data_IF_471910530094
#
_entry.id   IF_471910530094
#
_cell.length_a   1.000
_cell.length_b   1.000
_cell.length_c   1.000
_cell.angle_alpha   90.00
_cell.angle_beta   90.00
_cell.angle_gamma   90.00
#
_symmetry.space_group_name_H-M   'P 1'
#
loop_
_entity.id
_entity.type
_entity.pdbx_description
1 polymer ?
#
# COMPACT_ATOMS: atom_id res chain seq x y z
N UNK A 1 -53.76 24.47 31.21
CA UNK A 1 -52.76 23.60 31.28
C UNK A 1 -51.67 24.73 30.96
N UNK A 2 -50.72 24.81 32.02
CA UNK A 2 -49.58 25.34 32.01
C UNK A 2 -48.46 24.96 31.73
N UNK A 3 -47.90 25.56 30.51
CA UNK A 3 -46.60 25.08 30.59
C UNK A 3 -45.50 24.64 31.14
N UNK A 4 -45.22 23.22 31.41
CA UNK A 4 -44.37 22.81 32.29
C UNK A 4 -42.99 22.66 31.39
N UNK A 5 -42.40 24.03 31.99
CA UNK A 5 -40.87 25.00 31.45
C UNK A 5 -39.55 23.63 31.72
N UNK A 6 -40.00 22.43 32.98
CA UNK A 6 -38.89 21.14 33.60
C UNK A 6 -38.87 20.35 31.88
N UNK A 7 -39.85 20.23 31.41
CA UNK A 7 -40.20 19.33 30.32
C UNK A 7 -39.52 19.76 29.13
N UNK A 8 -39.25 21.19 29.14
CA UNK A 8 -39.12 22.06 27.63
C UNK A 8 -37.79 21.48 27.90
N UNK A 9 -37.00 21.90 29.53
CA UNK A 9 -35.65 21.87 29.37
C UNK A 9 -34.89 20.32 29.78
N UNK A 10 -35.63 19.52 30.00
CA UNK A 10 -35.95 17.79 29.45
C UNK A 10 -35.28 17.53 28.37
N UNK A 11 -36.26 17.84 27.16
CA UNK A 11 -36.23 17.81 26.14
C UNK A 11 -34.84 18.23 25.02
N UNK A 12 -34.81 19.97 25.56
CA UNK A 12 -33.58 20.42 25.04
C UNK A 12 -32.42 19.66 25.48
N UNK A 13 -32.09 19.40 26.79
CA UNK A 13 -30.93 18.46 27.36
C UNK A 13 -31.09 17.24 26.50
N UNK A 14 -31.86 16.57 26.21
CA UNK A 14 -32.04 15.27 25.45
C UNK A 14 -31.82 15.12 23.94
N UNK A 15 -31.89 16.51 23.14
CA UNK A 15 -31.53 16.68 22.02
C UNK A 15 -30.11 17.23 21.88
N UNK A 16 -29.76 17.68 22.84
CA UNK A 16 -28.28 18.27 22.89
C UNK A 16 -27.63 16.95 23.17
N UNK A 17 -27.73 15.96 24.13
CA UNK A 17 -27.42 14.54 24.60
C UNK A 17 -27.33 13.95 22.93
N UNK A 18 -28.54 13.40 22.03
CA UNK A 18 -28.24 12.63 20.92
C UNK A 18 -27.32 13.45 19.70
N UNK A 19 -27.41 14.88 19.56
CA UNK A 19 -26.27 14.90 18.57
C UNK A 19 -24.85 15.44 19.06
N UNK A 20 -24.39 14.62 20.54
CA UNK A 20 -23.22 15.17 20.82
C UNK A 20 -22.85 13.74 20.72
N UNK A 21 -23.86 12.18 20.99
CA UNK A 21 -23.16 11.12 20.61
C UNK A 21 -23.45 10.70 19.51
N UNK A 22 -24.13 11.16 18.51
CA UNK A 22 -24.43 11.05 17.41
C UNK A 22 -22.92 11.90 16.63
N UNK A 23 -22.25 13.12 17.26
CA UNK A 23 -21.39 13.31 16.63
C UNK A 23 -19.99 12.76 17.17
N UNK A 24 -19.76 12.29 17.88
CA UNK A 24 -18.81 11.38 18.78
C UNK A 24 -18.89 10.09 18.16
N UNK A 25 -19.92 9.07 17.38
CA UNK A 25 -20.04 7.89 16.67
C UNK A 25 -19.47 8.13 15.58
N UNK A 26 -19.93 9.29 14.53
CA UNK A 26 -18.86 9.56 13.58
C UNK A 26 -17.82 9.83 13.16
N UNK A 27 -16.98 10.25 14.74
CA UNK A 27 -15.50 10.80 14.60
C UNK A 27 -14.89 9.06 14.88
N UNK A 28 -15.55 8.51 15.31
CA UNK A 28 -14.96 6.97 15.71
C UNK A 28 -15.09 6.19 14.63
N UNK A 29 -16.24 6.76 13.24
CA UNK A 29 -16.03 5.79 12.39
C UNK A 29 -14.93 6.32 11.47
N UNK A 30 -14.31 7.17 11.68
CA UNK A 30 -13.85 8.19 10.51
C UNK A 30 -12.26 7.60 10.93
N UNK A 31 -11.88 7.58 12.57
CA UNK A 31 -10.43 7.12 12.85
C UNK A 31 -10.25 5.50 12.36
N UNK A 32 -10.80 4.74 12.14
CA UNK A 32 -9.93 3.60 11.26
C UNK A 32 -9.96 3.48 9.76
N UNK A 33 -10.75 4.18 8.93
CA UNK A 33 -10.80 4.40 7.96
C UNK A 33 -9.21 5.11 7.28
N UNK A 34 -9.00 6.42 8.04
CA UNK A 34 -7.66 7.35 7.90
C UNK A 34 -6.60 6.15 8.07
N UNK A 35 -6.66 5.53 9.54
CA UNK A 35 -5.12 4.70 9.75
C UNK A 35 -5.14 3.06 9.13
N UNK A 36 -6.62 2.84 8.68
CA UNK A 36 -6.24 1.72 7.17
C UNK A 36 -5.75 2.57 6.21
N UNK A 37 -5.53 3.59 5.49
CA UNK A 37 -5.51 4.11 4.45
C UNK A 37 -4.40 4.83 4.56
N UNK A 38 -3.33 5.49 5.77
CA UNK A 38 -2.26 5.36 6.31
C UNK A 38 -0.94 4.32 5.71
N UNK A 39 -1.62 3.36 6.39
CA UNK A 39 -1.04 1.56 6.67
C UNK A 39 -0.98 1.20 5.04
N UNK A 40 -1.77 1.33 4.59
CA UNK A 40 -2.02 1.27 2.78
C UNK A 40 -0.83 1.72 1.89
N UNK A 41 -0.86 2.76 2.03
CA UNK A 41 0.26 3.55 1.52
C UNK A 41 1.55 3.55 1.68
N UNK A 42 1.63 3.02 3.46
CA UNK A 42 3.00 3.00 3.95
C UNK A 42 3.73 1.57 3.00
N UNK A 43 2.66 0.35 3.14
CA UNK A 43 2.91 -0.64 2.32
C UNK A 43 3.33 -0.86 1.18
N UNK A 44 2.30 0.28 0.18
CA UNK A 44 2.74 0.12 -1.01
C UNK A 44 3.63 0.57 -1.19
N UNK A 45 4.68 1.65 -0.81
CA UNK A 45 6.03 2.35 -0.96
C UNK A 45 6.48 1.37 -0.36
N UNK A 46 6.73 1.30 0.78
CA UNK A 46 7.48 -1.00 1.07
C UNK A 46 7.29 -1.53 0.19
N UNK A 47 6.69 -1.68 -0.58
CA UNK A 47 6.51 -2.68 -1.84
C UNK A 47 6.94 -2.29 -2.84
N UNK A 48 6.79 -0.76 -3.62
CA UNK A 48 7.90 -0.08 -4.63
C UNK A 48 9.26 -0.35 -4.27
N UNK A 49 10.26 -0.10 -3.12
CA UNK A 49 11.47 0.34 -2.66
C UNK A 49 11.71 -1.20 -2.59
N UNK A 50 11.05 -2.53 -2.45
CA UNK A 50 11.43 -3.77 -2.21
C UNK A 50 11.36 -4.02 -3.71
N UNK A 51 10.91 -3.95 -4.72
CA UNK A 51 10.52 -4.25 -6.39
C UNK A 51 12.14 -3.48 -6.65
N UNK A 52 11.96 -2.04 -6.51
CA UNK A 52 13.65 -1.49 -6.89
C UNK A 52 14.50 -1.70 -6.47
N UNK A 53 14.87 -2.34 -5.38
CA UNK A 53 16.14 -3.18 -4.81
C UNK A 53 16.06 -4.28 -5.41
N UNK A 54 15.09 -5.46 -5.70
CA UNK A 54 15.29 -6.31 -6.51
C UNK A 54 15.53 -6.38 -7.83
N UNK A 55 15.22 -5.03 -8.60
CA UNK A 55 15.84 -4.52 -10.06
C UNK A 55 17.27 -4.09 -9.65
N UNK A 56 17.28 -4.10 -8.91
CA UNK A 56 18.80 -2.87 -8.62
C UNK A 56 19.84 -4.25 -8.70
N UNK A 57 19.46 -5.60 -7.36
CA UNK A 57 20.51 -6.59 -7.64
C UNK A 57 20.40 -7.42 -8.74
N UNK A 58 19.14 -7.71 -9.33
CA UNK A 58 19.26 -8.38 -10.92
C UNK A 58 20.20 -7.56 -11.85
N UNK A 59 20.18 -6.10 -12.01
CA UNK A 59 21.29 -5.19 -13.27
C UNK A 59 22.44 -5.65 -12.22
N UNK A 60 22.75 -5.62 -11.48
CA UNK A 60 23.88 -5.63 -11.04
C UNK A 60 24.78 -7.18 -10.76
N UNK A 61 23.99 -7.91 -10.81
CA UNK A 61 24.31 -9.61 -11.63
C UNK A 61 24.73 -9.45 -12.97
N UNK A 62 24.00 -8.97 -13.59
CA UNK A 62 24.24 -8.92 -14.93
C UNK A 62 25.17 -8.08 -15.54
N UNK A 63 25.40 -6.69 -15.21
CA UNK A 63 26.67 -5.72 -15.42
C UNK A 63 27.76 -6.34 -14.77
N UNK A 64 28.04 -7.13 -13.90
CA UNK A 64 29.18 -7.42 -13.05
C UNK A 64 29.23 -8.98 -13.92
N UNK A 65 28.81 -9.58 -14.48
CA UNK A 65 28.56 -10.43 -15.27
C UNK A 65 28.73 -11.72 -14.21
N UNK A 66 28.41 -11.84 -12.96
CA UNK A 66 27.85 -12.66 -12.04
C UNK A 66 27.50 -13.88 -12.60
N UNK A 67 27.96 -15.63 -12.92
CA UNK A 67 27.07 -16.44 -12.57
C UNK A 67 26.30 -17.39 -11.83
N UNK A 68 25.31 -16.57 -11.60
CA UNK A 68 24.78 -17.72 -10.87
C UNK A 68 23.94 -18.62 -11.31
N UNK A 69 23.67 -19.23 -12.88
CA UNK A 69 23.18 -19.90 -13.64
C UNK A 69 23.67 -21.51 -12.88
N UNK A 70 24.32 -21.75 -12.05
CA UNK A 70 24.45 -23.11 -11.53
C UNK A 70 23.92 -22.90 -11.10
N UNK A 71 23.44 -22.43 -9.87
CA UNK A 71 22.45 -21.87 -8.63
C UNK A 71 20.96 -22.42 -8.92
N UNK A 72 20.79 -21.92 -10.40
CA UNK A 72 19.07 -22.20 -10.99
C UNK A 72 18.57 -23.54 -11.61
N UNK A 73 18.28 -24.39 -10.81
CA UNK A 73 17.78 -25.53 -11.66
C UNK A 73 17.67 -25.49 -12.96
N UNK A 74 16.33 -24.60 -13.45
CA UNK A 74 15.65 -24.23 -14.70
C UNK A 74 16.69 -23.67 -15.93
N UNK A 75 18.19 -23.45 -14.99
CA UNK A 75 18.95 -22.85 -16.19
C UNK A 75 20.60 -23.31 -16.39
N UNK A 76 20.39 -24.29 -14.95
CA UNK A 76 21.71 -24.96 -14.96
C UNK A 76 22.41 -26.04 -16.50
N UNK A 77 21.37 -26.12 -17.19
CA UNK A 77 22.36 -26.92 -18.49
C UNK A 77 21.65 -26.11 -20.10
N UNK A 78 21.42 -24.82 -19.43
CA UNK A 78 21.06 -24.19 -20.53
C UNK A 78 21.72 -23.33 -21.48
N UNK A 79 22.24 -22.89 -22.36
CA UNK A 79 22.82 -21.61 -22.71
C UNK A 79 23.18 -20.56 -22.27
N UNK A 80 24.40 -19.54 -21.60
CA UNK A 80 24.03 -18.76 -20.76
C UNK A 80 23.28 -17.15 -21.89
N UNK A 81 23.49 -17.25 -22.98
CA UNK A 81 22.51 -16.05 -23.28
C UNK A 81 20.83 -16.45 -23.06
N UNK A 82 20.25 -17.57 -22.58
CA UNK A 82 19.10 -17.91 -22.31
C UNK A 82 18.81 -17.52 -21.15
N UNK A 83 20.02 -17.18 -20.19
CA UNK A 83 19.83 -16.96 -19.05
C UNK A 83 19.70 -14.98 -18.85
N UNK A 84 21.05 -14.78 -19.27
CA UNK A 84 20.90 -13.56 -19.47
C UNK A 84 19.46 -12.70 -20.26
N UNK A 85 19.03 -13.11 -21.04
CA UNK A 85 17.89 -12.54 -21.75
C UNK A 85 16.59 -12.65 -20.55
N UNK A 86 16.83 -13.93 -20.10
CA UNK A 86 15.45 -14.24 -18.82
C UNK A 86 15.77 -13.20 -18.09
N UNK A 87 17.05 -12.95 -17.42
CA UNK A 87 17.51 -11.61 -16.24
C UNK A 87 16.96 -10.55 -17.06
N UNK A 88 17.51 -9.75 -18.49
CA UNK A 88 16.60 -8.69 -18.49
C UNK A 88 15.53 -8.83 -18.62
N UNK A 89 14.61 -9.64 -19.21
CA UNK A 89 12.98 -9.82 -19.38
C UNK A 89 12.55 -9.34 -17.72
N UNK A 90 13.44 -10.00 -17.16
CA UNK A 90 12.58 -9.55 -15.19
C UNK A 90 13.21 -7.86 -14.71
N UNK A 91 14.00 -8.04 -15.35
CA UNK A 91 14.44 -6.17 -14.67
C UNK A 91 13.47 -5.81 -15.55
N UNK A 92 13.37 -5.73 -16.55
CA UNK A 92 12.56 -4.93 -17.89
C UNK A 92 10.90 -4.71 -17.08
N UNK A 93 10.48 -6.22 -16.63
CA UNK A 93 9.31 -6.38 -16.17
C UNK A 93 8.58 -6.03 -14.82
N UNK A 94 9.72 -5.71 -13.82
CA UNK A 94 9.83 -5.40 -12.84
C UNK A 94 9.95 -3.60 -12.41
N UNK A 95 10.60 -3.40 -14.11
CA UNK A 95 10.68 -1.89 -14.13
C UNK A 95 9.54 -1.24 -14.58
N UNK A 96 8.71 -1.78 -15.27
CA UNK A 96 7.22 -1.54 -15.97
C UNK A 96 6.47 -1.49 -15.10
N UNK A 97 6.26 -2.48 -13.77
CA UNK A 97 5.75 -2.76 -12.60
C UNK A 97 5.53 -1.52 -11.70
N UNK A 98 7.01 -1.22 -11.02
CA UNK A 98 7.62 0.31 -10.80
C UNK A 98 6.35 0.81 -11.23
N UNK A 99 7.14 1.24 -12.42
CA UNK A 99 6.50 2.78 -12.73
C UNK A 99 5.22 2.57 -12.68
N UNK A 100 4.31 1.34 -13.18
CA UNK A 100 2.84 1.50 -12.92
C UNK A 100 2.56 1.70 -12.04
N UNK A 101 3.40 0.96 -10.48
CA UNK A 101 2.91 1.57 -8.97
C UNK A 101 2.87 3.11 -8.36
N UNK A 102 3.97 3.51 -8.89
CA UNK A 102 4.86 5.02 -9.15
C UNK A 102 3.73 5.70 -9.35
N UNK A 103 2.87 5.79 -10.18
CA UNK A 103 1.71 6.22 -11.04
C UNK A 103 0.42 6.18 -10.52
N UNK A 104 0.31 5.15 -9.77
CA UNK A 104 -1.13 4.52 -9.30
C UNK A 104 -0.83 5.23 -7.86
N UNK A 105 0.32 5.68 -7.20
CA UNK A 105 0.64 6.11 -5.85
C UNK A 105 0.25 7.59 -6.29
N UNK A 106 0.72 8.14 -6.96
CA UNK A 106 0.63 10.04 -7.37
C UNK A 106 -0.83 10.36 -7.88
N UNK A 107 -1.96 9.96 -8.01
CA UNK A 107 -3.07 9.80 -7.94
C UNK A 107 -4.22 10.10 -7.05
#
# INVERSE_FOLDING_TARGET
>A
MQPNIWMYLFFSLLIISVIVIAYQDMRRADEPLIYYKEKYEELERSYIELAKSHSYVLETIMNNDIDLQPYWHEFANKPKEQYIEYLRRRIVAMQVEIERLDREHRK
#
